data_IF_300606464486
#
_entry.id   IF_300606464486
#
_cell.length_a   1.000
_cell.length_b   1.000
_cell.length_c   1.000
_cell.angle_alpha   90.00
_cell.angle_beta   90.00
_cell.angle_gamma   90.00
#
_symmetry.space_group_name_H-M   'P 1'
#
loop_
_entity.id
_entity.type
_entity.pdbx_description
1 polymer ?
#
# COMPACT_ATOMS: atom_id res chain seq x y z
N UNK A 1 18.18 -14.71 -5.57
CA UNK A 1 17.94 -13.13 -5.57
C UNK A 1 17.20 -12.48 -4.47
N UNK A 2 18.04 -11.67 -4.05
CA UNK A 2 17.89 -10.77 -2.37
C UNK A 2 16.58 -10.44 -2.27
N UNK A 3 15.94 -10.41 -1.67
CA UNK A 3 14.43 -9.37 -1.34
C UNK A 3 14.70 -8.13 -0.86
N UNK A 4 14.35 -7.19 -1.39
CA UNK A 4 15.13 -5.52 -0.50
C UNK A 4 13.80 -5.10 0.45
N UNK A 5 14.30 -4.69 1.54
CA UNK A 5 13.08 -4.71 2.67
C UNK A 5 13.57 -3.13 3.02
N UNK A 6 12.54 -2.53 3.09
CA UNK A 6 12.39 -1.09 3.24
C UNK A 6 11.45 -0.78 3.84
N UNK A 7 11.31 0.60 4.96
CA UNK A 7 10.25 1.49 5.64
C UNK A 7 9.29 2.11 4.80
N UNK A 8 7.76 2.10 4.12
CA UNK A 8 8.06 3.06 3.46
C UNK A 8 6.30 3.97 3.73
N UNK A 9 5.99 4.30 3.52
CA UNK A 9 3.99 4.93 3.29
C UNK A 9 3.45 4.42 2.43
N UNK A 10 2.67 3.86 2.58
CA UNK A 10 1.76 3.19 1.43
C UNK A 10 0.43 3.39 1.71
N UNK A 11 0.01 2.84 0.85
CA UNK A 11 -1.56 3.69 0.47
C UNK A 11 -2.32 2.02 0.30
N UNK A 12 -2.76 1.76 1.85
CA UNK A 12 -4.24 0.69 1.37
C UNK A 12 -5.23 0.49 2.07
N UNK A 13 -6.16 -0.66 0.91
CA UNK A 13 -7.25 -1.23 0.57
C UNK A 13 -7.89 -1.80 1.66
N UNK A 14 -8.11 -1.23 2.45
CA UNK A 14 -9.38 -2.59 3.18
C UNK A 14 -10.49 -2.96 3.43
N UNK A 15 -10.84 -4.01 3.07
CA UNK A 15 -12.07 -4.70 2.83
C UNK A 15 -12.49 -5.16 4.40
N UNK A 16 -13.59 -5.60 4.99
CA UNK A 16 -13.88 -5.67 6.35
C UNK A 16 -12.95 -5.43 7.04
N UNK A 17 -11.91 -4.83 7.31
CA UNK A 17 -11.12 -4.58 8.17
C UNK A 17 -9.71 -5.37 7.59
N UNK A 18 -9.55 -6.15 6.96
CA UNK A 18 -8.67 -7.13 5.89
C UNK A 18 -7.99 -6.37 4.65
N UNK A 19 -6.27 -5.88 5.21
CA UNK A 19 -5.92 -5.37 3.72
C UNK A 19 -6.05 -6.79 2.66
N UNK A 20 -6.44 -5.66 1.40
CA UNK A 20 -6.42 -6.38 0.36
C UNK A 20 -5.85 -6.23 -0.76
N UNK A 21 -5.73 -4.79 -1.00
CA UNK A 21 -4.68 -4.43 -1.93
C UNK A 21 -3.58 -2.84 -1.53
N UNK A 22 -2.52 -2.91 -1.39
CA UNK A 22 -1.46 -1.67 -1.56
C UNK A 22 -1.00 -1.16 -2.83
N UNK A 23 -0.34 0.42 -2.82
CA UNK A 23 0.65 0.94 -3.19
C UNK A 23 1.53 1.32 -2.48
N UNK A 24 2.87 1.68 -2.97
CA UNK A 24 4.14 2.56 -2.39
C UNK A 24 4.41 3.03 -3.37
N UNK A 25 4.33 3.23 -4.16
CA UNK A 25 5.31 4.02 -6.01
C UNK A 25 3.65 4.18 -6.48
N UNK A 26 4.39 5.23 -7.44
CA UNK A 26 3.20 5.88 -8.46
C UNK A 26 3.75 6.35 -9.41
N UNK A 27 3.52 6.45 -10.83
CA UNK A 27 4.05 7.54 -11.94
C UNK A 27 3.30 8.76 -11.47
N UNK A 28 4.88 9.53 -11.95
CA UNK A 28 4.45 11.03 -11.31
C UNK A 28 3.98 11.90 -12.33
N UNK A 29 3.86 13.04 -12.50
CA UNK A 29 2.96 13.65 -13.15
C UNK A 29 4.53 13.75 -14.33
N UNK A 30 6.09 13.57 -14.23
CA UNK A 30 6.71 13.92 -15.43
C UNK A 30 7.25 12.25 -15.85
N UNK A 31 6.08 11.28 -15.17
CA UNK A 31 6.43 10.10 -16.22
C UNK A 31 7.55 9.61 -15.31
N UNK A 32 7.47 9.20 -14.03
CA UNK A 32 9.06 8.90 -13.42
C UNK A 32 8.08 8.12 -11.64
N UNK A 33 8.52 6.71 -12.20
CA UNK A 33 8.02 6.23 -11.26
C UNK A 33 8.89 6.11 -9.59
N UNK A 34 7.98 6.36 -9.02
CA UNK A 34 8.48 7.27 -7.23
C UNK A 34 8.19 6.89 -6.22
N UNK A 35 8.62 6.66 -4.81
CA UNK A 35 7.93 6.32 -4.04
C UNK A 35 6.83 7.24 -3.84
N UNK A 36 5.89 7.06 -3.24
CA UNK A 36 4.52 7.63 -2.96
C UNK A 36 5.02 9.07 -1.96
N UNK A 37 5.44 8.35 -0.54
CA UNK A 37 5.02 9.42 1.07
C UNK A 37 4.12 9.38 1.34
N UNK A 38 4.28 10.40 2.35
CA UNK A 38 2.99 10.98 2.75
C UNK A 38 1.87 11.39 2.11
N UNK A 39 2.62 13.07 1.14
CA UNK A 39 2.12 13.90 0.13
C UNK A 39 1.36 13.01 -0.87
N UNK A 40 1.99 11.96 -1.58
CA UNK A 40 1.74 11.22 -2.59
C UNK A 40 0.86 10.95 -2.34
N UNK A 41 0.85 9.57 -0.83
CA UNK A 41 -0.20 9.07 -0.53
C UNK A 41 -1.66 9.16 -0.54
N UNK A 42 -1.72 11.13 0.40
CA UNK A 42 -2.91 11.81 0.29
C UNK A 42 -3.58 12.23 -1.06
N UNK A 43 -2.65 12.53 -1.71
CA UNK A 43 -3.15 12.48 -3.47
C UNK A 43 -3.46 11.53 -3.80
N UNK A 44 -2.92 10.56 -4.00
CA UNK A 44 -3.82 9.39 -4.54
C UNK A 44 -5.08 9.09 -4.07
N UNK A 45 -5.31 9.37 -2.64
CA UNK A 45 -6.44 8.69 -1.98
C UNK A 45 -7.48 9.94 -2.44
N UNK A 46 -7.25 11.35 -2.21
CA UNK A 46 -7.83 11.87 -3.08
C UNK A 46 -8.52 11.87 -4.56
N UNK A 47 -7.20 11.56 -5.07
CA UNK A 47 -7.90 11.23 -6.54
C UNK A 47 -8.94 9.81 -6.74
N UNK A 48 -8.32 8.83 -5.93
CA UNK A 48 -9.31 7.88 -6.17
C UNK A 48 -10.89 8.09 -5.52
N UNK A 49 -11.23 9.32 -4.38
CA UNK A 49 -12.22 9.31 -4.28
C UNK A 49 -12.92 10.39 -5.38
N UNK A 50 -12.33 11.11 -6.29
CA UNK A 50 -12.77 12.18 -7.21
C UNK A 50 -13.06 11.08 -8.24
N UNK A 51 -12.71 10.05 -8.40
CA UNK A 51 -12.90 8.96 -9.25
C UNK A 51 -13.90 8.01 -9.35
N UNK A 52 -14.92 8.08 -7.80
CA UNK A 52 -15.98 7.15 -7.54
C UNK A 52 -15.45 6.14 -6.38
N UNK A 53 -14.14 5.97 -5.89
CA UNK A 53 -13.72 5.26 -5.16
C UNK A 53 -13.98 5.32 -3.60
N UNK A 54 -14.92 5.30 -3.14
CA UNK A 54 -15.29 6.22 -2.08
C UNK A 54 -15.28 4.89 -0.85
N UNK A 55 -15.11 5.40 0.37
CA UNK A 55 -15.14 4.65 1.46
C UNK A 55 -16.74 4.29 2.07
N UNK A 56 -17.07 3.16 1.94
CA UNK A 56 -18.30 2.48 1.97
C UNK A 56 -18.92 2.86 3.12
N UNK A 57 -20.11 3.63 3.04
CA UNK A 57 -21.08 3.77 4.23
C UNK A 57 -20.78 3.00 5.13
N UNK A 58 -21.00 1.53 4.86
CA UNK A 58 -21.16 0.40 6.49
C UNK A 58 -19.46 0.43 6.71
N UNK A 59 -18.24 0.88 5.66
CA UNK A 59 -17.22 1.42 6.67
C UNK A 59 -15.76 -0.13 6.17
N UNK A 60 -16.52 -0.98 5.16
CA UNK A 60 -16.71 -2.20 4.82
C UNK A 60 -15.29 -2.19 3.81
N UNK A 61 -14.89 -0.54 3.15
CA UNK A 61 -13.68 -0.24 2.20
C UNK A 61 -13.36 1.16 2.65
N UNK A 62 -12.17 0.52 2.95
CA UNK A 62 -11.46 2.22 3.34
C UNK A 62 -10.01 2.35 2.89
N UNK A 63 -9.61 3.36 2.63
CA UNK A 63 -7.86 3.50 1.92
C UNK A 63 -7.54 4.26 3.40
N UNK A 64 -6.01 3.77 3.63
CA UNK A 64 -5.70 4.45 4.67
C UNK A 64 -4.04 4.72 4.15
N UNK A 65 -3.37 5.66 4.57
CA UNK A 65 -1.92 6.28 4.16
C UNK A 65 -1.06 5.82 5.74
N UNK A 66 -0.52 4.50 5.67
CA UNK A 66 0.16 3.92 7.04
C UNK A 66 1.40 3.86 6.14
N UNK A 67 2.42 3.43 7.36
CA UNK A 67 4.02 3.44 7.57
C UNK A 67 4.03 1.99 7.77
N UNK A 68 4.43 1.03 6.77
CA UNK A 68 4.82 -0.35 7.32
C UNK A 68 6.50 -0.73 6.42
N UNK A 69 7.44 -1.96 7.43
CA UNK A 69 7.71 -2.27 6.97
C UNK A 69 7.76 -3.00 5.62
N UNK A 70 8.19 -3.11 4.52
CA UNK A 70 7.74 -4.16 3.17
C UNK A 70 8.88 -4.35 2.26
N UNK A 71 8.57 -5.47 1.95
CA UNK A 71 9.02 -5.83 1.25
C UNK A 71 9.07 -5.84 -0.49
N UNK A 72 10.40 -5.42 -1.31
CA UNK A 72 9.73 -4.54 -2.62
C UNK A 72 10.70 -5.41 -3.60
N UNK A 73 10.03 -5.81 -4.88
CA UNK A 73 10.78 -6.50 -5.59
C UNK A 73 9.97 -6.07 -7.61
N UNK A 74 10.56 -6.32 -8.64
CA UNK A 74 9.83 -5.75 -9.87
C UNK A 74 8.85 -6.60 -9.85
N UNK A 75 7.56 -5.70 -11.00
CA UNK A 75 6.45 -6.36 -11.01
C UNK A 75 6.73 -7.05 -12.73
N UNK A 76 5.40 -7.62 -13.31
CA UNK A 76 6.12 -8.09 -14.86
C UNK A 76 6.44 -7.30 -15.95
N UNK A 77 6.39 -5.99 -15.63
CA UNK A 77 7.13 -4.50 -16.33
C UNK A 77 8.29 -4.58 -16.00
N UNK A 78 8.80 -4.91 -15.06
CA UNK A 78 10.30 -4.71 -14.30
C UNK A 78 10.29 -3.17 -13.44
N UNK A 79 9.46 -3.27 -12.90
CA UNK A 79 9.12 -1.82 -12.32
C UNK A 79 9.06 -2.13 -10.55
N UNK A 80 9.39 -1.34 -9.87
CA UNK A 80 9.89 -1.97 -8.45
C UNK A 80 8.23 -1.75 -7.70
N UNK A 81 7.59 -2.70 -7.29
CA UNK A 81 6.52 -2.42 -6.26
C UNK A 81 6.45 -3.08 -4.86
N UNK A 82 5.71 -2.82 -3.74
CA UNK A 82 5.54 -3.40 -2.99
C UNK A 82 5.14 -4.89 -2.77
N UNK A 83 5.81 -5.73 -2.56
CA UNK A 83 5.68 -7.17 -2.73
C UNK A 83 4.50 -8.06 -1.70
N UNK A 84 5.09 -7.18 -0.40
CA UNK A 84 4.64 -8.00 0.54
C UNK A 84 4.84 -6.70 1.74
N UNK A 85 3.50 -7.15 2.89
CA UNK A 85 3.81 -6.00 4.29
C UNK A 85 4.42 -6.70 5.41
N UNK A 86 5.81 -6.74 5.26
CA UNK A 86 6.03 -7.19 6.57
C UNK A 86 5.42 -7.12 8.19
N UNK A 87 5.01 -6.04 8.40
CA UNK A 87 4.31 -5.60 9.32
C UNK A 87 2.84 -6.69 9.61
N UNK A 88 1.85 -6.36 8.77
CA UNK A 88 0.82 -7.61 8.40
C UNK A 88 1.28 -9.35 8.92
N UNK A 89 2.64 -9.53 8.28
CA UNK A 89 2.99 -10.82 8.45
C UNK A 89 3.34 -11.09 10.08
N UNK A 90 3.76 -10.30 10.25
CA UNK A 90 4.10 -10.41 11.72
C UNK A 90 2.94 -10.42 12.64
N UNK A 91 2.26 -9.26 12.74
CA UNK A 91 0.93 -9.45 13.37
C UNK A 91 0.03 -10.94 13.09
N UNK A 92 0.23 -11.62 12.17
CA UNK A 92 -0.66 -12.76 11.96
C UNK A 92 0.42 -13.75 13.21
N UNK A 93 1.70 -14.01 12.76
CA UNK A 93 2.34 -14.72 13.51
C UNK A 93 2.18 -14.73 15.20
N UNK A 94 2.11 -13.42 15.59
CA UNK A 94 1.42 -13.04 16.67
C UNK A 94 0.44 -13.70 17.23
N UNK A 95 -0.88 -13.53 16.54
CA UNK A 95 -2.06 -13.90 16.90
C UNK A 95 -2.27 -15.00 16.66
N UNK A 96 -1.37 -15.84 16.15
CA UNK A 96 -1.52 -17.34 16.13
C UNK A 96 -0.63 -17.86 17.09
N UNK A 97 0.06 -17.42 18.10
CA UNK A 97 1.05 -17.69 19.34
C UNK A 97 -0.22 -18.27 20.48
N UNK A 98 -1.16 -18.31 20.84
CA UNK A 98 -1.83 -18.05 21.87
C UNK A 98 -1.63 -19.64 22.28
#
# INVERSE_FOLDING_TARGET
MTATIATLMILVLYINDVPKEWMGHYENDKGQWVEMGMSGCLKMKRNLKRNGWKDSYTGRTRFACEKHEVELGPNHEGLIVVKKILTFEKEKKEKVKL
#
